data_IF_235137864263
#
_entry.id   IF_235137864263
#
_cell.length_a   1.000
_cell.length_b   1.000
_cell.length_c   1.000
_cell.angle_alpha   90.00
_cell.angle_beta   90.00
_cell.angle_gamma   90.00
#
_symmetry.space_group_name_H-M   'P 1'
#
loop_
_entity.id
_entity.type
_entity.pdbx_description
1 polymer ?
#
# COMPACT_ATOMS: atom_id res chain seq x y z
N UNK A 1 -6.78 10.18 2.90
CA UNK A 1 -7.03 10.14 2.05
C UNK A 1 -7.97 9.22 1.13
N UNK A 2 -8.75 9.56 0.49
CA UNK A 2 -10.13 8.47 0.23
C UNK A 2 -10.35 8.39 -1.28
N UNK A 3 -10.22 7.18 -1.78
CA UNK A 3 -10.32 6.53 -3.58
C UNK A 3 -11.22 6.95 -4.24
N UNK A 4 -12.22 7.98 -3.64
CA UNK A 4 -13.97 8.39 -4.23
C UNK A 4 -13.77 9.76 -3.29
N UNK A 5 -13.79 11.07 -4.13
CA UNK A 5 -14.64 12.00 -2.80
C UNK A 5 -15.94 12.10 -3.36
N UNK A 6 -16.48 12.84 -2.30
CA UNK A 6 -17.60 13.13 -2.04
C UNK A 6 -17.85 14.67 -1.92
N UNK A 7 -19.06 15.12 -2.48
CA UNK A 7 -19.77 17.01 -2.00
C UNK A 7 -18.89 17.28 -0.60
N UNK A 8 -18.59 18.52 -0.02
CA UNK A 8 -18.15 18.19 1.19
C UNK A 8 -16.85 17.80 2.26
N UNK A 9 -16.39 16.79 1.10
CA UNK A 9 -15.11 16.19 2.02
C UNK A 9 -14.42 17.71 2.30
N UNK A 10 -13.15 17.10 3.12
CA UNK A 10 -12.32 18.16 3.08
C UNK A 10 -11.03 18.07 2.26
N UNK A 11 -11.60 18.69 1.48
CA UNK A 11 -10.39 18.63 0.47
C UNK A 11 -9.01 19.59 1.05
N UNK A 12 -8.98 20.82 1.44
CA UNK A 12 -8.00 21.12 1.78
C UNK A 12 -6.88 19.92 3.00
N UNK A 13 -7.48 19.22 3.76
CA UNK A 13 -6.61 18.25 4.28
C UNK A 13 -5.83 17.42 3.54
N UNK A 14 -6.48 16.70 2.13
CA UNK A 14 -6.47 16.14 1.02
C UNK A 14 -5.75 16.30 0.79
N UNK A 15 -5.20 17.68 -0.30
CA UNK A 15 -4.81 18.49 -0.54
C UNK A 15 -3.15 18.82 0.45
N UNK A 16 -3.24 18.69 1.56
CA UNK A 16 -2.29 18.96 2.48
C UNK A 16 -1.60 17.27 2.67
N UNK A 17 -2.07 16.36 2.59
CA UNK A 17 -1.56 14.82 3.05
C UNK A 17 -0.83 14.46 1.61
N UNK A 18 -1.71 15.03 0.70
CA UNK A 18 -1.09 14.66 -0.77
C UNK A 18 0.51 15.76 -0.88
N UNK A 19 0.45 16.81 -0.78
CA UNK A 19 1.52 17.72 -0.64
C UNK A 19 2.42 17.34 0.37
N UNK A 20 2.22 16.44 1.53
CA UNK A 20 3.34 15.98 2.20
C UNK A 20 3.91 14.87 1.60
N UNK A 21 3.18 14.04 1.01
CA UNK A 21 3.86 12.66 0.10
C UNK A 21 4.31 12.94 -0.89
N UNK A 22 4.06 14.04 -1.90
CA UNK A 22 4.99 14.65 -2.85
C UNK A 22 6.16 15.55 -2.22
N UNK A 23 6.36 15.73 -1.05
CA UNK A 23 7.61 16.64 -0.77
C UNK A 23 8.66 15.91 0.27
N UNK A 24 8.21 14.86 1.25
CA UNK A 24 8.59 13.87 1.78
C UNK A 24 10.02 12.97 1.36
N UNK A 25 11.18 13.19 2.14
CA UNK A 25 12.31 12.79 1.78
C UNK A 25 12.90 11.77 2.40
N UNK A 26 11.92 11.30 3.76
CA UNK A 26 12.60 10.32 4.81
C UNK A 26 11.13 9.00 4.44
N UNK A 27 10.68 8.92 3.39
CA UNK A 27 10.26 7.22 3.02
C UNK A 27 11.06 6.79 2.74
N UNK A 28 11.27 5.13 3.07
CA UNK A 28 12.01 4.23 2.36
C UNK A 28 10.98 3.41 1.95
N UNK A 29 11.49 2.43 0.80
CA UNK A 29 10.98 1.55 0.69
C UNK A 29 9.72 0.12 1.68
N UNK A 30 10.84 0.04 2.60
CA UNK A 30 9.97 -0.85 3.60
C UNK A 30 8.49 0.28 4.07
N UNK A 31 8.93 1.29 4.62
CA UNK A 31 7.64 2.25 4.51
C UNK A 31 6.26 2.31 3.50
N UNK A 32 6.52 2.72 2.38
CA UNK A 32 5.63 2.24 1.41
C UNK A 32 5.56 1.02 1.56
N UNK A 33 6.05 -0.18 1.79
CA UNK A 33 6.07 -1.60 1.34
C UNK A 33 4.76 -2.01 2.49
N UNK A 34 4.38 -1.20 3.62
CA UNK A 34 3.77 -1.37 5.08
C UNK A 34 2.65 -0.98 5.46
N UNK A 35 2.81 0.60 4.72
CA UNK A 35 1.65 1.34 4.62
C UNK A 35 0.70 1.31 3.51
N UNK A 36 0.91 0.54 2.40
CA UNK A 36 0.45 0.43 1.06
C UNK A 36 -0.40 2.11 1.09
N UNK A 37 0.60 2.86 1.06
CA UNK A 37 0.09 4.44 0.23
C UNK A 37 -0.03 4.44 -1.02
N UNK A 38 1.01 3.70 -1.62
CA UNK A 38 1.45 3.59 -2.93
C UNK A 38 -0.20 3.36 -3.67
N UNK A 39 -0.45 2.26 -2.63
CA UNK A 39 -2.09 1.39 -3.59
C UNK A 39 -3.21 2.63 -3.29
N UNK A 40 -3.15 3.33 -2.02
CA UNK A 40 -4.00 4.09 -2.49
C UNK A 40 -4.31 5.49 -3.24
N UNK A 41 -2.74 5.97 -3.18
CA UNK A 41 -2.72 6.71 -4.47
C UNK A 41 -3.00 6.31 -6.08
N UNK A 42 -2.72 5.37 -6.47
CA UNK A 42 -2.78 4.63 -6.86
C UNK A 42 -4.19 4.37 -7.76
N UNK A 43 -5.46 4.01 -6.17
CA UNK A 43 -6.94 4.50 -6.39
C UNK A 43 -6.94 5.44 -7.03
N UNK A 44 -6.41 6.50 -6.39
CA UNK A 44 -6.56 7.80 -6.59
C UNK A 44 -6.37 8.47 -8.16
N UNK A 45 -5.36 7.86 -8.66
CA UNK A 45 -4.72 7.86 -10.07
C UNK A 45 -5.34 6.98 -11.00
N UNK A 46 -6.13 6.07 -10.57
CA UNK A 46 -6.60 5.55 -11.50
C UNK A 46 -8.37 5.45 -11.38
N UNK A 47 -8.42 6.52 -10.97
CA UNK A 47 -10.29 7.18 -11.39
C UNK A 47 -10.60 7.44 -12.55
N UNK A 48 -11.68 7.78 -12.61
CA UNK A 48 -12.09 8.31 -13.93
C UNK A 48 -12.49 7.59 -15.16
N UNK A 49 -13.44 7.57 -16.32
CA UNK A 49 -13.73 7.01 -17.16
C UNK A 49 -15.29 7.05 -16.98
N UNK A 50 -15.79 6.16 -18.17
CA UNK A 50 -17.63 6.59 -18.52
C UNK A 50 -18.03 6.08 -17.55
N UNK A 51 -17.85 4.86 -16.45
CA UNK A 51 -18.53 4.48 -15.58
C UNK A 51 -18.54 5.02 -14.31
N UNK A 52 -17.10 6.15 -13.90
CA UNK A 52 -16.93 6.33 -12.64
C UNK A 52 -16.50 8.06 -13.25
N UNK A 53 -17.51 8.73 -13.45
CA UNK A 53 -16.43 10.12 -13.95
C UNK A 53 -15.82 10.89 -12.71
N UNK A 54 -15.30 11.67 -12.79
CA UNK A 54 -14.28 12.63 -11.66
C UNK A 54 -15.32 13.79 -11.59
N UNK A 55 -15.48 13.60 -10.28
CA UNK A 55 -16.32 14.85 -9.99
C UNK A 55 -15.40 16.26 -10.01
N UNK A 56 -16.09 17.68 -9.99
CA UNK A 56 -15.06 18.90 -9.80
C UNK A 56 -14.50 18.88 -8.79
N UNK A 57 -13.06 18.75 -8.55
CA UNK A 57 -12.43 18.67 -7.25
C UNK A 57 -11.63 19.78 -6.84
N UNK A 58 -11.46 20.76 -6.10
CA UNK A 58 -10.41 21.73 -6.20
C UNK A 58 -8.77 21.06 -6.09
N UNK A 59 -7.88 21.90 -6.47
CA UNK A 59 -6.26 21.43 -5.63
C UNK A 59 -5.83 20.57 -6.95
N UNK A 60 -6.71 19.90 -7.91
CA UNK A 60 -5.86 18.80 -9.06
C UNK A 60 -5.76 17.80 -8.32
N UNK A 61 -6.08 16.97 -7.43
CA UNK A 61 -6.22 16.14 -6.31
C UNK A 61 -6.24 14.72 -7.16
N UNK A 62 -6.84 14.56 -7.99
CA UNK A 62 -6.43 13.13 -9.41
C UNK A 62 -5.31 13.32 -9.79
N UNK A 63 -5.32 14.59 -10.56
CA UNK A 63 -3.69 14.72 -11.86
C UNK A 63 -2.45 14.49 -10.78
N UNK A 64 -2.77 15.38 -9.06
CA UNK A 64 -1.48 15.49 -8.72
C UNK A 64 -1.34 13.91 -8.48
N UNK A 65 -2.39 13.23 -7.78
CA UNK A 65 -2.08 11.68 -7.36
C UNK A 65 -1.45 10.77 -8.08
N UNK A 66 -1.82 10.93 -9.88
CA UNK A 66 -1.67 10.58 -11.20
C UNK A 66 0.15 10.23 -10.90
N UNK A 67 0.52 11.92 -11.25
CA UNK A 67 1.87 12.57 -10.92
C UNK A 67 2.71 11.64 -9.77
N UNK A 68 2.36 11.46 -9.15
CA UNK A 68 2.78 10.94 -7.99
C UNK A 68 2.93 9.37 -8.16
N UNK A 69 1.67 8.88 -8.70
CA UNK A 69 2.04 7.59 -8.89
C UNK A 69 2.78 7.17 -9.70
N UNK A 70 2.49 7.23 -11.21
CA UNK A 70 3.70 7.26 -11.68
C UNK A 70 5.51 7.67 -11.66
N UNK A 71 5.85 8.69 -10.32
CA UNK A 71 7.25 8.55 -10.02
C UNK A 71 7.26 7.44 -9.34
N UNK A 72 6.06 7.38 -8.27
CA UNK A 72 7.17 5.89 -7.86
C UNK A 72 6.73 4.20 -8.27
N UNK A 73 6.03 4.43 -9.47
CA UNK A 73 5.93 3.26 -10.37
C UNK A 73 7.41 2.94 -11.21
N UNK A 74 7.86 4.62 -11.68
CA UNK A 74 9.23 4.84 -12.41
C UNK A 74 10.12 4.21 -11.19
N UNK A 75 10.08 4.35 -10.17
CA UNK A 75 11.29 4.17 -8.92
C UNK A 75 10.88 2.57 -8.57
N UNK A 76 9.96 1.85 -8.79
CA UNK A 76 9.31 0.74 -8.55
C UNK A 76 10.25 -0.31 -9.54
N UNK A 77 10.32 0.01 -10.72
CA UNK A 77 10.58 -0.30 -11.82
C UNK A 77 12.20 -0.25 -11.91
N UNK A 78 12.89 1.03 -11.52
CA UNK A 78 14.38 0.80 -11.29
C UNK A 78 14.89 -0.23 -11.33
N UNK A 79 15.98 -0.43 -11.94
CA UNK A 79 16.72 -1.71 -11.91
C UNK A 79 17.68 -1.98 -10.87
N UNK A 80 18.14 -0.88 -10.11
CA UNK A 80 18.91 -0.44 -8.84
C UNK A 80 18.18 -0.47 -7.40
N UNK A 81 16.67 -0.75 -8.18
CA UNK A 81 15.88 -0.70 -6.54
C UNK A 81 16.41 -1.79 -5.75
N UNK A 82 16.38 -1.84 -4.43
CA UNK A 82 17.03 -2.90 -3.59
C UNK A 82 15.76 -3.89 -3.67
N UNK A 83 16.00 -5.19 -3.23
CA UNK A 83 14.57 -6.22 -3.07
C UNK A 83 15.22 -5.87 -1.51
N UNK A 84 13.64 -6.76 -1.50
CA UNK A 84 12.72 -6.73 0.07
C UNK A 84 13.84 -7.72 1.20
N UNK A 85 14.90 -8.23 1.12
CA UNK A 85 15.65 -8.61 1.84
C UNK A 85 16.77 -7.81 1.69
N UNK A 86 17.29 -7.25 1.30
CA UNK A 86 18.51 -6.31 1.55
C UNK A 86 18.56 -5.17 2.07
N UNK A 87 19.57 -5.17 2.91
CA UNK A 87 19.43 -4.21 4.35
C UNK A 87 19.36 -2.46 3.47
N UNK A 88 19.39 -2.46 2.27
CA UNK A 88 19.26 -1.21 1.63
C UNK A 88 18.06 -1.36 1.21
N UNK A 89 17.17 -2.25 1.16
CA UNK A 89 15.34 -1.54 1.10
C UNK A 89 15.04 -1.15 2.36
N UNK A 90 15.25 -1.41 3.35
CA UNK A 90 14.73 -0.78 4.61
C UNK A 90 15.89 0.47 5.19
N UNK A 91 16.82 0.77 4.29
CA UNK A 91 17.49 2.16 4.75
C UNK A 91 17.53 3.23 3.15
N UNK A 92 16.98 2.76 2.33
CA UNK A 92 17.37 3.58 0.96
C UNK A 92 16.14 4.45 1.07
N UNK A 93 15.94 5.87 1.48
CA UNK A 93 15.27 6.68 0.97
C UNK A 93 14.68 7.13 -0.30
N UNK A 94 13.60 7.32 -0.40
CA UNK A 94 13.19 7.60 -1.65
C UNK A 94 13.55 8.74 -2.18
N UNK A 95 13.84 8.95 -3.20
CA UNK A 95 13.67 10.78 -3.99
C UNK A 95 12.22 10.95 -3.74
N UNK A 96 11.97 12.38 -3.44
CA UNK A 96 10.77 12.87 -3.36
C UNK A 96 10.30 12.96 -4.69
N UNK A 97 9.16 13.40 -5.15
CA UNK A 97 8.70 14.13 -6.15
C UNK A 97 9.00 15.68 -6.54
N UNK A 98 8.76 16.32 -5.85
CA UNK A 98 8.98 17.81 -5.41
C UNK A 98 10.61 17.73 -5.79
N UNK A 99 11.55 16.94 -5.40
CA UNK A 99 13.03 16.98 -5.50
C UNK A 99 13.43 16.50 -6.55
N UNK A 100 12.63 15.57 -7.24
CA UNK A 100 13.03 15.19 -8.29
C UNK A 100 12.46 16.42 -9.46
N UNK A 101 11.53 16.84 -9.30
CA UNK A 101 11.09 18.01 -10.59
C UNK A 101 11.49 19.21 -9.79
N UNK A 102 12.30 19.74 -8.94
CA UNK A 102 13.21 20.54 -8.80
C UNK A 102 14.47 20.05 -9.27
N UNK A 103 14.79 19.27 -9.42
CA UNK A 103 16.31 18.85 -10.15
C UNK A 103 16.21 19.36 -11.44
N UNK A 104 15.08 18.96 -12.09
CA UNK A 104 14.66 19.18 -13.88
C UNK A 104 14.45 20.66 -14.15
N UNK A 105 13.60 21.27 -13.04
CA UNK A 105 14.28 22.81 -13.00
C UNK A 105 14.75 24.20 -12.71
N UNK A 106 16.03 23.19 -11.65
CA UNK A 106 16.75 23.97 -10.99
C UNK A 106 16.16 24.44 -9.62
N UNK A 107 15.32 24.28 -9.64
CA UNK A 107 14.47 25.19 -8.10
C UNK A 107 14.61 24.22 -7.04
N UNK A 108 14.86 24.04 -6.07
CA UNK A 108 14.54 23.53 -4.94
C UNK A 108 13.80 23.57 -4.17
N UNK A 109 12.51 22.77 -4.42
CA UNK A 109 10.99 22.66 -3.22
C UNK A 109 11.38 22.97 -2.14
N UNK A 110 10.99 23.14 -1.33
CA UNK A 110 11.40 23.38 0.18
C UNK A 110 10.03 22.34 0.72
N UNK A 111 11.18 21.22 1.73
CA UNK A 111 9.85 20.33 2.23
C UNK A 111 8.80 20.82 3.01
N UNK A 112 7.45 19.71 2.83
CA UNK A 112 6.21 20.36 3.47
C UNK A 112 6.23 19.56 4.44
N UNK A 113 5.82 20.42 5.34
CA UNK A 113 5.43 19.77 6.78
C UNK A 113 3.70 20.19 6.94
N UNK A 114 3.23 18.38 7.32
CA UNK A 114 1.69 18.06 7.51
C UNK A 114 1.68 19.26 8.90
N UNK A 115 0.84 19.68 9.00
CA UNK A 115 0.06 20.59 10.01
C UNK A 115 -1.17 19.83 10.32
N UNK A 116 -0.91 18.89 11.38
CA UNK A 116 -2.47 18.43 11.36
C UNK A 116 -3.01 19.17 12.67
N UNK A 117 -4.52 19.15 12.90
CA UNK A 117 -4.79 19.62 14.46
C UNK A 117 -4.78 18.88 15.50
N UNK A 118 -4.79 18.92 16.33
CA UNK A 118 -4.14 17.99 18.01
C UNK A 118 -5.07 16.94 17.84
N UNK A 119 -6.51 17.29 17.08
CA UNK A 119 -7.64 15.83 17.13
C UNK A 119 -7.19 15.29 16.14
N UNK A 120 -6.56 15.09 15.19
CA UNK A 120 -6.15 14.84 14.09
C UNK A 120 -5.00 14.37 14.01
N UNK A 121 -3.99 14.69 15.16
CA UNK A 121 -2.85 14.27 15.57
C UNK A 121 -3.16 12.83 16.23
N UNK A 122 -4.21 13.28 17.13
CA UNK A 122 -4.20 11.96 18.21
C UNK A 122 -5.34 11.23 18.04
N UNK A 123 -5.97 11.04 16.42
CA UNK A 123 -6.72 10.25 16.02
C UNK A 123 -5.85 9.12 14.86
N UNK A 124 -4.62 10.13 14.81
CA UNK A 124 -3.26 9.36 13.54
C UNK A 124 -2.63 8.72 14.52
N UNK A 125 -2.57 8.87 15.96
CA UNK A 125 -1.21 8.10 16.86
C UNK A 125 -2.53 6.81 17.23
N UNK A 126 -3.79 6.68 17.54
CA UNK A 126 -4.58 6.00 18.40
C UNK A 126 -4.46 4.97 16.93
N UNK A 127 -4.48 4.96 15.94
CA UNK A 127 -4.56 4.56 14.32
C UNK A 127 -2.91 3.90 14.40
N UNK A 128 -2.22 4.68 14.84
CA UNK A 128 -0.17 3.84 14.50
C UNK A 128 -0.43 2.35 15.60
N UNK A 129 -0.97 3.04 16.64
CA UNK A 129 -0.98 2.57 17.67
C UNK A 129 -1.38 1.28 17.78
N UNK A 130 -2.50 0.86 17.16
CA UNK A 130 -3.47 -0.24 17.01
C UNK A 130 -2.66 -0.96 15.74
N UNK A 131 -2.21 -0.08 14.87
CA UNK A 131 -1.54 -0.74 14.08
C UNK A 131 0.20 -1.34 14.60
N UNK A 132 0.39 -0.89 15.27
CA UNK A 132 1.84 -1.33 15.99
C UNK A 132 1.73 -2.45 16.81
N UNK A 133 0.32 -2.74 17.70
CA UNK A 133 -0.22 -4.30 18.20
C UNK A 133 -0.08 -5.06 17.40
N UNK A 134 -1.16 -4.79 16.03
CA UNK A 134 -1.36 -5.68 15.37
C UNK A 134 -0.07 -6.63 14.72
N UNK A 135 0.76 -5.44 14.32
CA UNK A 135 2.11 -5.58 13.53
C UNK A 135 2.86 -6.28 14.61
N UNK A 136 3.12 -6.01 15.76
CA UNK A 136 4.33 -7.34 16.48
C UNK A 136 3.33 -8.48 16.78
N UNK A 137 2.19 -8.04 17.27
CA UNK A 137 1.67 -9.86 17.24
C UNK A 137 1.80 -10.62 16.40
N UNK A 138 1.67 -9.81 14.70
CA UNK A 138 1.93 -10.66 14.14
C UNK A 138 3.20 -11.03 13.59
N UNK A 139 4.48 -10.05 13.73
CA UNK A 139 5.72 -10.58 13.79
C UNK A 139 5.82 -11.58 15.27
N UNK A 140 5.11 -11.53 16.30
CA UNK A 140 5.82 -12.63 16.98
C UNK A 140 5.26 -14.16 16.70
N UNK A 141 4.04 -14.04 16.23
CA UNK A 141 3.52 -15.44 15.49
C UNK A 141 4.36 -16.29 14.68
N UNK A 142 5.04 -15.12 13.72
CA UNK A 142 5.80 -15.68 12.62
C UNK A 142 7.12 -15.85 13.11
N UNK A 143 7.64 -15.37 13.87
CA UNK A 143 8.73 -16.15 14.50
C UNK A 143 8.83 -17.20 14.98
N UNK A 144 8.03 -17.94 15.45
CA UNK A 144 7.50 -19.29 16.06
C UNK A 144 6.74 -20.04 14.89
N UNK A 145 6.36 -19.23 13.89
CA UNK A 145 5.91 -19.97 12.92
C UNK A 145 6.30 -19.72 11.64
N UNK A 146 7.05 -19.70 10.86
CA UNK A 146 7.62 -19.16 10.05
C UNK A 146 6.52 -19.40 8.50
N UNK A 147 6.64 -18.05 7.95
CA UNK A 147 5.78 -17.89 6.75
C UNK A 147 6.01 -19.08 6.27
N UNK A 148 5.22 -19.83 4.95
CA UNK A 148 5.27 -20.80 3.78
C UNK A 148 5.72 -19.78 2.27
N UNK A 149 7.23 -19.54 1.91
CA UNK A 149 6.80 -19.23 0.21
C UNK A 149 5.56 -19.02 -0.50
N UNK A 150 5.18 -18.05 -0.85
CA UNK A 150 4.30 -18.39 -1.92
C UNK A 150 4.84 -18.71 -3.51
N UNK A 151 5.80 -18.19 -3.41
CA UNK A 151 6.27 -18.10 -4.94
C UNK A 151 7.66 -18.55 -4.42
N UNK A 152 8.89 -19.06 -5.47
CA UNK A 152 10.30 -18.43 -6.18
C UNK A 152 10.62 -18.01 -7.23
N UNK A 153 11.97 -17.02 -7.31
CA UNK A 153 12.44 -16.53 -8.46
C UNK A 153 13.53 -16.63 -8.42
N UNK A 154 14.36 -16.83 -9.71
CA UNK A 154 15.62 -16.38 -9.59
C UNK A 154 16.08 -15.23 -9.63
N UNK A 155 17.61 -15.35 -8.65
CA UNK A 155 18.09 -14.10 -8.67
C UNK A 155 18.18 -13.71 -9.72
N UNK A 156 18.28 -12.19 -9.85
CA UNK A 156 18.27 -11.52 -11.06
C UNK A 156 19.93 -11.35 -12.09
N UNK A 157 19.31 -12.59 -13.36
CA UNK A 157 20.41 -12.76 -14.21
C UNK A 157 19.95 -11.67 -15.64
N UNK A 158 20.75 -10.39 -15.78
CA UNK A 158 20.64 -9.63 -17.29
C UNK A 158 19.89 -10.77 -18.31
N UNK A 159 20.30 -12.10 -18.15
CA UNK A 159 20.34 -13.08 -19.17
C UNK A 159 19.17 -13.98 -19.60
N UNK A 160 18.12 -13.82 -20.60
CA UNK A 160 17.23 -15.08 -20.25
C UNK A 160 17.72 -15.99 -20.88
N UNK A 161 18.92 -16.59 -21.18
CA UNK A 161 19.68 -17.83 -21.41
C UNK A 161 20.41 -18.57 -20.01
N UNK A 162 20.63 -17.40 -18.94
CA UNK A 162 21.38 -17.78 -17.72
C UNK A 162 19.81 -17.85 -16.73
N UNK A 163 18.38 -17.80 -16.90
CA UNK A 163 17.51 -17.81 -16.26
C UNK A 163 17.00 -19.70 -16.64
N UNK A 164 16.91 -19.62 -17.87
CA UNK A 164 17.06 -21.23 -18.10
C UNK A 164 17.76 -22.18 -17.53
N UNK A 165 19.10 -21.86 -17.37
CA UNK A 165 20.15 -22.70 -16.85
C UNK A 165 19.90 -22.33 -15.15
N UNK A 166 19.41 -21.41 -14.77
CA UNK A 166 19.25 -21.77 -13.35
C UNK A 166 17.74 -22.87 -12.93
N UNK A 167 16.84 -22.83 -14.20
CA UNK A 167 15.58 -23.92 -13.73
C UNK A 167 16.05 -25.13 -13.96
N UNK A 168 16.90 -25.31 -14.76
CA UNK A 168 17.65 -26.47 -15.52
C UNK A 168 18.09 -26.81 -14.02
N UNK A 169 18.97 -26.24 -12.71
CA UNK A 169 19.05 -27.22 -11.31
C UNK A 169 17.84 -27.56 -10.73
N UNK A 170 16.36 -27.27 -11.21
CA UNK A 170 15.72 -27.95 -10.98
C UNK A 170 14.73 -29.09 -11.66
N UNK A 171 14.40 -28.45 -12.79
CA UNK A 171 13.87 -29.51 -13.91
C UNK A 171 15.05 -29.45 -15.30
N UNK A 172 15.12 -30.84 -15.33
CA UNK A 172 16.14 -31.52 -16.26
C UNK A 172 16.00 -30.08 -17.35
N UNK A 173 14.85 -30.26 -17.75
CA UNK A 173 14.22 -29.57 -19.10
C UNK A 173 14.55 -27.83 -18.96
N UNK A 174 14.55 -27.54 -18.04
CA UNK A 174 14.73 -26.00 -17.76
C UNK A 174 13.33 -25.08 -17.77
N UNK A 175 11.52 -26.15 -17.93
CA UNK A 175 11.16 -25.68 -18.06
C UNK A 175 10.10 -25.03 -17.17
N UNK A 176 9.57 -24.38 -16.94
CA UNK A 176 8.34 -24.14 -15.77
C UNK A 176 7.15 -24.15 -16.96
N UNK A 177 6.09 -25.22 -15.70
CA UNK A 177 4.87 -25.11 -16.29
C UNK A 177 3.97 -25.13 -15.14
N UNK A 178 2.50 -24.74 -15.56
CA UNK A 178 1.66 -24.20 -14.22
C UNK A 178 1.36 -25.80 -13.98
N UNK A 179 1.49 -26.11 -12.26
CA UNK A 179 0.80 -27.77 -11.52
C UNK A 179 2.08 -28.88 -11.86
N UNK A 180 3.01 -28.45 -12.01
CA UNK A 180 4.45 -29.04 -11.92
C UNK A 180 4.94 -28.66 -10.63
N UNK A 181 4.94 -29.70 -10.11
CA UNK A 181 5.43 -30.24 -8.46
C UNK A 181 6.80 -29.33 -8.54
N UNK A 182 6.68 -28.86 -7.44
CA UNK A 182 8.05 -28.24 -7.11
C UNK A 182 8.14 -29.08 -5.44
N UNK A 183 9.69 -28.99 -5.22
CA UNK A 183 9.58 -29.77 -4.07
C UNK A 183 10.65 -28.53 -2.95
N UNK A 184 9.60 -27.67 -2.15
CA UNK A 184 10.22 -26.25 -1.30
C UNK A 184 11.59 -26.96 -1.13
N UNK A 185 12.12 -27.57 -0.25
CA UNK A 185 13.16 -28.04 0.03
C UNK A 185 14.37 -27.79 -0.93
N UNK A 186 13.93 -28.32 -1.60
CA UNK A 186 15.10 -27.92 -2.83
C UNK A 186 15.46 -26.38 -3.54
N UNK A 187 14.22 -25.45 -3.76
CA UNK A 187 14.62 -24.45 -3.63
C UNK A 187 15.45 -23.81 -2.84
N UNK A 188 14.62 -24.11 -1.71
CA UNK A 188 14.93 -23.48 -0.30
C UNK A 188 16.89 -23.89 0.05
N UNK A 189 17.29 -24.76 -0.49
CA UNK A 189 18.58 -24.97 -0.42
C UNK A 189 19.66 -25.05 -2.05
N UNK A 190 18.43 -24.25 -2.65
CA UNK A 190 18.94 -23.69 -3.73
C UNK A 190 19.85 -21.99 -3.96
N UNK A 191 20.87 -21.89 -3.72
CA UNK A 191 21.19 -20.56 -3.42
C UNK A 191 20.84 -19.13 -5.01
N UNK A 192 20.19 -20.09 -6.10
CA UNK A 192 19.98 -19.37 -7.36
C UNK A 192 18.54 -18.78 -7.47
N UNK A 193 17.91 -19.56 -6.47
CA UNK A 193 16.05 -19.07 -5.87
C UNK A 193 15.90 -18.06 -4.63
N UNK A 194 15.06 -17.20 -4.53
CA UNK A 194 15.22 -16.54 -3.68
C UNK A 194 13.25 -16.66 -3.18
N UNK A 195 13.23 -16.99 -2.29
CA UNK A 195 11.24 -17.17 -1.79
C UNK A 195 10.61 -16.06 -1.97
N UNK A 196 9.48 -15.88 -2.19
CA UNK A 196 8.36 -14.71 -2.34
C UNK A 196 7.59 -15.06 -1.49
N UNK A 197 7.44 -14.41 -0.43
CA UNK A 197 6.63 -14.30 0.82
C UNK A 197 5.25 -13.35 0.70
N UNK A 198 4.23 -13.46 1.19
CA UNK A 198 2.84 -12.76 1.09
C UNK A 198 3.35 -11.50 2.07
N UNK A 199 2.57 -10.52 1.83
CA UNK A 199 2.99 -9.47 2.31
C UNK A 199 1.98 -9.36 4.11
N UNK A 200 2.69 -8.66 4.96
CA UNK A 200 2.17 -9.58 6.62
C UNK A 200 0.72 -9.19 6.94
N UNK A 201 0.40 -8.14 6.02
CA UNK A 201 -1.43 -7.78 6.23
C UNK A 201 -2.08 -8.87 5.59
N UNK A 202 -1.34 -9.51 4.49
CA UNK A 202 -2.32 -10.44 3.99
C UNK A 202 -1.73 -11.85 4.13
N UNK A 203 -0.97 -12.34 5.34
CA UNK A 203 -0.53 -13.39 6.36
C UNK A 203 -1.29 -14.09 6.70
N UNK A 204 -1.27 -14.99 7.08
CA UNK A 204 -2.25 -16.08 7.78
C UNK A 204 -1.86 -16.18 9.24
N UNK A 205 -2.16 -15.31 9.83
CA UNK A 205 -1.80 -15.00 11.31
C UNK A 205 -3.02 -15.58 12.17
N UNK A 206 -3.49 -16.31 12.95
CA UNK A 206 -4.49 -16.46 13.69
C UNK A 206 -5.00 -14.64 14.31
N UNK A 207 -5.95 -14.65 14.03
CA UNK A 207 -7.09 -13.40 14.38
C UNK A 207 -6.97 -13.91 16.37
N UNK A 208 -6.44 -12.40 16.85
CA UNK A 208 -6.62 -12.20 18.62
C UNK A 208 -5.33 -12.70 18.65
N UNK A 209 -4.16 -13.17 17.96
CA UNK A 209 -2.73 -13.97 18.58
C UNK A 209 -2.40 -12.75 19.12
N UNK A 210 -1.92 -13.49 20.84
CA UNK A 210 -1.08 -13.08 21.41
C UNK A 210 0.17 -13.82 21.84
N UNK A 211 1.19 -13.11 22.21
CA UNK A 211 2.85 -14.26 22.54
C UNK A 211 1.93 -14.78 23.95
N UNK A 212 2.64 -16.12 24.18
CA UNK A 212 2.60 -16.50 24.84
C UNK A 212 3.57 -16.24 26.08
N UNK A 213 4.21 -16.08 26.04
CA UNK A 213 5.55 -15.61 26.53
C UNK A 213 5.04 -13.58 27.01
N UNK A 214 4.07 -13.36 26.49
CA UNK A 214 3.46 -11.93 27.22
C UNK A 214 2.82 -12.31 28.54
N UNK A 215 2.38 -11.42 29.19
CA UNK A 215 1.75 -11.51 30.66
C UNK A 215 0.64 -11.19 29.57
N UNK A 216 -0.63 -12.27 30.45
CA UNK A 216 -1.61 -12.21 30.03
C UNK A 216 -2.77 -10.48 30.33
N UNK A 217 -3.03 -10.42 28.65
CA UNK A 217 -3.86 -8.92 29.45
C UNK A 217 -5.42 -9.49 29.94
N UNK A 218 -5.50 -9.11 31.08
CA UNK A 218 -6.48 -8.99 31.69
C UNK A 218 -8.11 -8.93 30.76
N UNK A 219 -8.80 -9.86 30.51
CA UNK A 219 -10.20 -9.34 29.63
C UNK A 219 -10.82 -8.53 30.48
N UNK A 220 -10.95 -7.38 29.69
CA UNK A 220 -12.48 -6.05 30.16
C UNK A 220 -13.57 -6.47 29.73
N UNK A 221 -14.48 -7.03 29.86
CA UNK A 221 -15.74 -7.15 28.98
C UNK A 221 -16.15 -5.83 28.43
N UNK A 222 -15.85 -4.87 29.22
CA UNK A 222 -15.94 -3.20 29.59
C UNK A 222 -15.37 -2.62 27.84
N UNK A 223 -14.42 -2.52 27.90
CA UNK A 223 -13.54 -2.44 26.91
C UNK A 223 -13.99 -3.15 25.59
N UNK A 224 -13.66 -4.49 26.02
CA UNK A 224 -14.41 -5.68 24.61
C UNK A 224 -15.64 -4.93 23.71
N UNK A 225 -16.89 -4.66 24.87
CA UNK A 225 -18.23 -4.41 24.31
C UNK A 225 -17.94 -2.73 23.55
N UNK A 226 -17.16 -2.03 24.08
CA UNK A 226 -16.27 -0.56 23.57
C UNK A 226 -15.94 -0.80 21.94
N UNK A 227 -14.87 -1.40 22.26
CA UNK A 227 -14.47 -1.61 20.76
C UNK A 227 -15.76 -2.66 19.83
N UNK A 228 -16.06 -3.73 20.13
CA UNK A 228 -17.51 -4.12 19.41
C UNK A 228 -18.52 -3.41 18.82
N UNK A 229 -18.67 -1.85 19.80
CA UNK A 229 -19.27 -1.19 19.66
C UNK A 229 -18.90 0.44 18.38
N UNK A 230 -17.53 0.46 19.03
CA UNK A 230 -16.94 1.55 17.89
C UNK A 230 -16.64 0.66 16.59
N UNK A 231 -16.34 -0.57 15.90
CA UNK A 231 -16.36 -1.20 14.76
C UNK A 231 -17.69 -1.63 14.09
N UNK A 232 -18.91 -1.88 15.20
CA UNK A 232 -19.87 -1.65 14.31
C UNK A 232 -20.56 -0.18 14.01
N UNK A 233 -19.88 0.64 14.38
CA UNK A 233 -20.29 2.43 14.36
C UNK A 233 -19.42 2.74 13.15
N UNK A 234 -18.60 2.68 13.58
CA UNK A 234 -16.66 2.66 11.84
C UNK A 234 -17.27 1.95 10.64
N UNK A 235 -17.99 0.93 10.64
CA UNK A 235 -18.83 -0.76 9.72
C UNK A 235 -19.68 0.28 9.52
N UNK A 236 -21.01 0.98 10.09
CA UNK A 236 -22.26 1.70 9.35
C UNK A 236 -21.49 2.97 8.77
N UNK A 237 -20.55 3.63 9.38
CA UNK A 237 -20.06 5.52 8.62
C UNK A 237 -19.26 4.63 7.51
N UNK A 238 -18.73 3.34 7.47
CA UNK A 238 -18.05 3.12 6.51
C UNK A 238 -19.19 2.43 4.91
N UNK A 239 -20.60 2.43 5.65
CA UNK A 239 -21.69 1.61 4.58
C UNK A 239 -22.24 3.07 4.37
N UNK A 240 -22.41 3.41 5.02
CA UNK A 240 -23.27 5.11 4.85
C UNK A 240 -22.86 5.83 3.46
N UNK A 241 -21.12 5.91 3.78
CA UNK A 241 -20.59 6.29 2.59
C UNK A 241 -20.44 5.95 1.74
N UNK A 242 -20.22 4.37 1.46
CA UNK A 242 -20.35 4.21 0.83
C UNK A 242 -21.42 4.04 -0.44
N UNK A 243 -22.42 4.25 0.07
CA UNK A 243 -23.71 4.43 -0.23
C UNK A 243 -23.94 5.30 -0.88
N UNK A 244 -23.52 6.97 -0.28
CA UNK A 244 -23.33 8.34 -0.71
C UNK A 244 -22.25 8.04 -2.08
N UNK A 245 -21.16 7.80 -1.92
CA UNK A 245 -20.70 7.62 -3.10
C UNK A 245 -21.68 6.61 -4.33
N UNK A 246 -22.23 5.91 -4.22
CA UNK A 246 -22.88 5.25 -5.24
C UNK A 246 -23.86 6.25 -5.87
N UNK A 247 -24.25 6.71 -5.15
CA UNK A 247 -25.85 7.82 -5.24
C UNK A 247 -24.74 8.55 -6.49
N UNK A 248 -24.07 9.55 -5.60
CA UNK A 248 -23.22 10.55 -6.26
C UNK A 248 -22.64 10.37 -7.09
N UNK A 249 -22.16 9.05 -7.73
CA UNK A 249 -21.36 8.95 -9.03
C UNK A 249 -23.27 8.44 -10.09
N UNK A 250 -24.09 7.89 -9.70
CA UNK A 250 -24.92 7.97 -10.40
C UNK A 250 -25.59 9.04 -11.16
N UNK A 251 -25.06 10.50 -9.69
CA UNK A 251 -26.09 11.30 -10.26
C UNK A 251 -25.14 12.09 -11.68
N UNK A 252 -23.86 12.18 -11.17
CA UNK A 252 -22.57 13.14 -12.19
C UNK A 252 -22.62 12.08 -13.38
N UNK A 253 -22.99 10.52 -13.54
CA UNK A 253 -22.92 9.74 -15.00
C UNK A 253 -24.63 10.37 -15.54
N UNK A 254 -25.83 10.50 -14.76
CA UNK A 254 -26.93 11.23 -16.22
C UNK A 254 -26.38 12.76 -15.90
N UNK A 255 -26.00 13.46 -15.48
CA UNK A 255 -25.38 14.80 -15.38
C UNK A 255 -24.59 15.42 -16.72
N UNK A 256 -23.65 14.02 -17.23
CA UNK A 256 -23.22 14.01 -18.03
C UNK A 256 -23.41 12.96 -19.53
N UNK A 257 -24.43 12.74 -19.36
CA UNK A 257 -25.52 12.20 -20.43
C UNK A 257 -26.80 13.22 -21.05
N UNK A 258 -27.13 13.74 -19.93
CA UNK A 258 -27.98 15.07 -20.57
C UNK A 258 -27.15 16.12 -20.99
N UNK A 259 -26.01 16.41 -21.00
CA UNK A 259 -25.19 17.21 -21.64
C UNK A 259 -24.76 16.81 -23.16
N UNK A 260 -25.20 15.30 -23.12
CA UNK A 260 -24.60 14.85 -24.59
C UNK A 260 -26.17 14.81 -25.76
N UNK A 261 -27.18 15.00 -25.21
CA UNK A 261 -28.15 14.95 -26.18
C UNK A 261 -28.48 16.19 -26.27
N UNK A 262 -28.21 17.14 -25.61
CA UNK A 262 -28.08 18.24 -25.86
C UNK A 262 -27.12 19.41 -27.14
N UNK A 263 -26.33 18.43 -27.86
CA UNK A 263 -25.46 18.52 -28.24
C UNK A 263 -25.75 18.32 -30.03
#
# INVERSE_FOLDING_TARGET
MLPTSLPGDDYDTYSAMLRSLEGREDLTWLVIQETRIDQTVSAIANRGGYHSPIPEEPHDLHERAKRLHNHWFKLTSAKDKPERWEVRFDTTYLPSLLTAQALDSGERAKGFKLDLTPAQKAEAEEKYKAYRKRRDGAVSYLKKNPPKPMAWVPIQTDAEEVKRGIWETIFSDGIVRAGRKVLGKQMAANPLFKPVYRDLVTERVPYGWVDPNQPAEEFNEADHLKEMEAFREESRLRQERSDRQAKFQEELRAAERGDKDEL
#
